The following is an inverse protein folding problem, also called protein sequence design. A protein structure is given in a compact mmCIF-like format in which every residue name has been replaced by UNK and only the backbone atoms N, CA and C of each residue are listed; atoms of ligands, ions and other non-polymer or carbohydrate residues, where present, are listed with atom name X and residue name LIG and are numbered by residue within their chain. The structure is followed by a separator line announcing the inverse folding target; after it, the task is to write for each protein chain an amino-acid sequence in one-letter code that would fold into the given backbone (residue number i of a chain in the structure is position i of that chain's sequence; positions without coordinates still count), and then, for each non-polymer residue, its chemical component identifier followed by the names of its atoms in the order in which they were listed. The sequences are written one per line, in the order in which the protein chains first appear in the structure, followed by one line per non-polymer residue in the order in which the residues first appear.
data_IF_676276513095
#
_entry.id   IF_676276513095
#
_cell.length_a   1.000
_cell.length_b   1.000
_cell.length_c   1.000
_cell.angle_alpha   90.00
_cell.angle_beta   90.00
_cell.angle_gamma   90.00
#
_symmetry.space_group_name_H-M   'P 1'
#
loop_
_entity.id
_entity.type
_entity.pdbx_description
1 polymer ?
#
# COMPACT_ATOMS: atom_id res chain seq x y z
N UNK A 1 0.66 -50.75 15.68
CA UNK A 1 2.29 -50.52 14.80
C UNK A 1 2.45 -49.10 15.08
N UNK A 2 3.70 -48.44 16.21
CA UNK A 2 4.31 -47.27 16.16
C UNK A 2 4.96 -46.69 15.35
N UNK A 3 5.33 -45.43 15.20
CA UNK A 3 6.20 -45.09 13.79
C UNK A 3 7.68 -45.01 15.14
N UNK A 4 7.39 -45.21 15.95
CA UNK A 4 8.63 -44.49 16.69
C UNK A 4 9.37 -45.93 17.03
N UNK A 5 8.74 -47.03 16.45
CA UNK A 5 9.51 -48.51 16.85
C UNK A 5 10.42 -48.70 15.22
N UNK A 6 9.52 -48.19 14.28
CA UNK A 6 10.45 -48.59 12.82
C UNK A 6 11.29 -47.75 12.66
N UNK A 7 11.80 -46.50 12.97
CA UNK A 7 12.46 -45.51 13.29
C UNK A 7 13.69 -46.07 13.85
N UNK A 8 13.24 -46.76 15.12
CA UNK A 8 14.82 -47.54 16.10
C UNK A 8 15.03 -48.59 15.46
N UNK A 9 14.23 -49.16 14.07
CA UNK A 9 15.44 -49.95 13.77
C UNK A 9 16.15 -49.77 12.53
N UNK A 10 16.44 -48.59 12.27
CA UNK A 10 17.35 -48.14 11.45
C UNK A 10 18.76 -48.38 11.37
N UNK A 11 19.46 -47.99 10.07
CA UNK A 11 21.27 -48.16 10.64
C UNK A 11 20.91 -47.51 11.55
N UNK A 12 22.21 -47.98 12.28
CA UNK A 12 22.98 -46.78 13.79
C UNK A 12 24.11 -45.93 12.67
N UNK A 13 24.00 -45.21 12.67
CA UNK A 13 25.23 -43.65 12.42
C UNK A 13 25.78 -44.41 12.91
N UNK A 14 27.32 -43.83 11.87
CA UNK A 14 28.98 -44.17 12.47
C UNK A 14 29.08 -43.37 13.40
N UNK A 15 30.35 -43.60 14.36
CA UNK A 15 30.91 -42.68 14.97
C UNK A 15 31.30 -41.08 14.29
N UNK A 16 31.59 -41.16 13.25
CA UNK A 16 32.03 -40.15 12.39
C UNK A 16 31.14 -39.43 11.75
N UNK A 17 29.48 -39.94 11.88
CA UNK A 17 28.69 -39.33 10.89
C UNK A 17 28.07 -38.27 12.31
N UNK A 18 28.05 -39.09 13.49
CA UNK A 18 27.37 -38.18 14.96
C UNK A 18 28.59 -36.85 14.93
N UNK A 19 29.17 -36.71 14.58
CA UNK A 19 30.86 -35.48 14.72
C UNK A 19 29.84 -34.44 13.87
N UNK A 20 29.60 -33.43 14.53
CA UNK A 20 29.60 -31.98 13.75
C UNK A 20 30.12 -31.84 13.18
N UNK A 21 29.72 -30.92 12.19
CA UNK A 21 31.29 -30.27 11.16
C UNK A 21 31.55 -29.04 12.14
N UNK A 22 33.23 -29.00 11.48
CA UNK A 22 34.10 -27.96 12.02
C UNK A 22 33.41 -26.34 12.13
N UNK A 23 33.58 -25.85 13.08
CA UNK A 23 33.26 -24.24 12.70
C UNK A 23 33.84 -23.77 11.67
N UNK A 24 33.68 -23.15 10.78
CA UNK A 24 34.13 -22.05 10.42
C UNK A 24 34.99 -21.07 11.14
N UNK A 25 36.86 -21.05 10.11
CA UNK A 25 37.26 -20.21 11.13
C UNK A 25 37.29 -18.86 10.42
N UNK A 26 37.37 -17.29 10.73
CA UNK A 26 36.96 -16.66 10.54
C UNK A 26 38.92 -15.58 10.33
N UNK A 27 39.24 -15.43 8.84
CA UNK A 27 40.77 -14.70 9.05
C UNK A 27 40.79 -13.85 9.41
N UNK A 28 41.64 -13.29 10.55
CA UNK A 28 41.78 -12.05 11.22
C UNK A 28 43.23 -11.96 10.29
N UNK A 29 42.90 -10.83 9.25
CA UNK A 29 44.11 -9.98 8.87
C UNK A 29 44.26 -8.86 9.51
N UNK A 30 45.70 -8.89 10.01
CA UNK A 30 46.04 -7.80 10.71
C UNK A 30 45.55 -5.95 10.80
N UNK A 31 45.47 -5.93 9.43
CA UNK A 31 45.12 -4.44 8.98
C UNK A 31 43.54 -3.62 9.34
N UNK A 32 42.74 -4.42 9.89
CA UNK A 32 41.74 -4.14 10.38
C UNK A 32 41.46 -3.24 11.35
N UNK A 33 42.38 -2.40 11.33
CA UNK A 33 42.47 -1.30 12.46
C UNK A 33 41.07 -0.59 12.72
N UNK A 34 40.33 -0.22 13.40
CA UNK A 34 39.19 0.37 13.72
C UNK A 34 39.38 1.75 14.22
N UNK A 35 40.81 2.42 14.32
CA UNK A 35 40.72 3.57 14.79
C UNK A 35 40.74 4.72 14.06
N UNK A 36 40.41 4.37 12.37
CA UNK A 36 39.70 5.51 12.21
C UNK A 36 38.27 5.56 12.06
N UNK A 37 37.49 4.72 12.82
CA UNK A 37 35.77 4.71 12.75
C UNK A 37 35.69 5.82 13.95
N UNK A 38 36.00 6.70 14.25
CA UNK A 38 35.48 7.70 15.00
C UNK A 38 35.21 8.72 14.42
N UNK A 39 34.48 9.07 14.19
CA UNK A 39 33.45 9.95 13.24
C UNK A 39 33.18 11.36 14.31
N UNK A 40 34.32 12.12 14.34
CA UNK A 40 34.70 13.12 15.31
C UNK A 40 34.21 14.97 14.21
N UNK A 41 32.91 14.50 13.30
CA UNK A 41 32.63 15.47 12.98
C UNK A 41 31.31 15.32 13.25
N UNK A 42 31.15 15.20 14.57
CA UNK A 42 29.57 15.28 15.45
C UNK A 42 29.59 16.57 15.92
N UNK A 43 28.61 17.45 15.17
CA UNK A 43 28.41 19.11 15.84
C UNK A 43 28.24 18.80 17.19
N UNK A 44 29.48 19.62 17.54
CA UNK A 44 29.10 19.80 19.35
C UNK A 44 27.93 20.94 19.51
N UNK A 45 26.75 19.98 20.55
CA UNK A 45 25.75 20.54 21.00
C UNK A 45 26.18 20.84 22.28
N UNK A 46 26.79 22.66 22.62
CA UNK A 46 26.90 22.88 23.86
C UNK A 46 25.47 23.32 24.37
N UNK A 47 25.19 22.65 25.44
CA UNK A 47 24.02 23.71 26.11
C UNK A 47 22.63 23.63 25.31
N UNK A 48 22.09 22.51 25.90
CA UNK A 48 20.13 22.36 25.26
C UNK A 48 19.94 23.84 25.92
N UNK A 49 19.14 24.46 25.14
CA UNK A 49 18.00 25.92 25.57
C UNK A 49 17.76 25.91 26.85
N UNK A 50 17.13 26.57 27.88
CA UNK A 50 16.44 26.76 28.83
C UNK A 50 15.13 26.68 28.89
N UNK A 51 14.14 26.80 27.38
CA UNK A 51 13.02 26.53 27.32
C UNK A 51 12.69 25.32 26.57
N UNK A 52 13.71 24.11 26.56
CA UNK A 52 13.29 22.86 25.71
C UNK A 52 12.55 21.52 26.31
N UNK A 53 12.11 22.30 27.44
CA UNK A 53 11.15 21.44 28.53
C UNK A 53 9.78 21.94 27.98
N UNK A 54 9.38 23.52 28.16
CA UNK A 54 8.14 23.78 28.12
C UNK A 54 8.00 23.97 26.09
N UNK A 55 8.70 23.21 25.06
CA UNK A 55 8.69 23.32 23.61
C UNK A 55 7.69 22.65 23.61
N UNK A 56 6.94 22.37 22.50
CA UNK A 56 6.05 21.99 22.13
C UNK A 56 6.49 20.67 20.76
N UNK A 57 7.66 21.17 20.30
CA UNK A 57 8.25 20.50 19.32
C UNK A 57 9.64 20.72 19.67
N UNK A 58 10.31 19.18 20.46
CA UNK A 58 11.93 19.37 20.60
C UNK A 58 12.72 18.71 19.91
N UNK A 59 12.48 18.27 18.81
CA UNK A 59 13.46 17.93 17.65
C UNK A 59 13.52 18.26 16.40
N UNK A 60 14.10 18.33 15.57
CA UNK A 60 13.73 19.08 14.03
C UNK A 60 12.80 17.67 13.25
N UNK A 61 13.06 16.50 13.82
CA UNK A 61 12.32 15.06 12.92
C UNK A 61 10.82 15.03 13.53
N UNK A 62 10.89 15.49 14.38
CA UNK A 62 9.12 15.94 15.33
C UNK A 62 8.47 17.41 14.37
N UNK A 63 9.03 18.09 13.94
CA UNK A 63 9.14 19.11 12.95
C UNK A 63 8.18 18.71 12.11
N UNK A 64 9.10 17.94 11.52
CA UNK A 64 9.06 17.62 9.83
C UNK A 64 7.50 16.41 9.72
N UNK A 65 8.12 15.82 11.07
CA UNK A 65 6.77 14.92 10.85
C UNK A 65 4.83 15.24 10.95
N UNK A 66 4.83 16.63 11.88
CA UNK A 66 3.75 17.04 11.74
C UNK A 66 3.54 18.57 10.57
N UNK A 67 4.77 18.55 10.30
CA UNK A 67 4.95 19.45 9.13
C UNK A 67 3.96 18.69 7.57
N UNK A 68 4.68 17.22 7.49
CA UNK A 68 4.09 15.91 6.79
C UNK A 68 2.60 16.04 7.25
N UNK A 69 2.44 15.55 8.10
CA UNK A 69 0.97 14.84 8.62
C UNK A 69 -0.06 16.39 8.35
N UNK A 70 0.60 17.54 8.47
CA UNK A 70 -0.44 18.56 8.59
C UNK A 70 -0.32 18.77 6.57
N UNK A 71 0.41 18.77 5.99
CA UNK A 71 0.74 18.68 4.44
C UNK A 71 -0.52 17.49 4.00
N UNK A 72 -0.88 16.55 4.48
CA UNK A 72 -0.89 15.82 3.97
C UNK A 72 -3.04 15.44 4.75
N UNK A 73 -3.01 16.19 5.86
CA UNK A 73 -4.59 16.84 6.25
C UNK A 73 -4.85 17.55 5.45
N UNK A 74 -4.32 18.80 4.80
CA UNK A 74 -4.69 19.79 4.14
C UNK A 74 -4.88 19.24 2.65
N UNK A 75 -3.96 18.41 2.06
CA UNK A 75 -4.52 17.41 0.93
C UNK A 75 -5.97 16.75 0.85
N UNK A 76 -5.90 16.28 2.04
CA UNK A 76 -7.55 15.10 1.99
C UNK A 76 -8.26 16.33 2.57
N UNK A 77 -8.01 17.22 3.10
CA UNK A 77 -9.39 18.64 3.32
C UNK A 77 -9.91 18.95 1.84
N UNK A 78 -8.91 19.40 0.70
CA UNK A 78 -8.97 19.86 -0.66
C UNK A 78 -9.21 19.10 -1.10
N UNK A 79 -9.21 17.59 -1.05
CA UNK A 79 -10.00 16.61 -1.98
C UNK A 79 -11.39 16.05 -1.20
N UNK A 80 -11.80 16.34 -0.17
CA UNK A 80 -12.53 16.15 0.19
C UNK A 80 -13.66 17.18 -0.36
N UNK A 81 -13.58 18.54 -0.39
CA UNK A 81 -13.92 19.73 -1.05
C UNK A 81 -14.23 19.77 -2.20
N UNK A 82 -13.34 19.05 -2.65
CA UNK A 82 -13.23 18.84 -4.43
C UNK A 82 -14.11 17.84 -4.85
N UNK A 83 -14.61 17.03 -3.92
CA UNK A 83 -15.14 15.49 -3.83
C UNK A 83 -16.50 15.91 -3.70
N UNK A 84 -17.06 17.17 -3.05
CA UNK A 84 -18.01 17.23 -2.35
C UNK A 84 -18.82 18.47 -3.58
N UNK A 85 -17.94 19.12 -3.87
CA UNK A 85 -18.48 19.58 -5.20
C UNK A 85 -18.84 19.34 -6.52
N UNK A 86 -17.58 18.04 -6.96
CA UNK A 86 -18.26 17.25 -7.73
C UNK A 86 -19.89 16.36 -7.58
N UNK A 87 -19.67 15.68 -6.13
CA UNK A 87 -20.92 15.37 -5.57
C UNK A 87 -22.30 15.89 -6.25
N UNK A 88 -21.97 17.30 -5.49
CA UNK A 88 -22.88 18.04 -5.53
C UNK A 88 -23.46 18.54 -7.23
N UNK A 89 -22.74 18.38 -8.26
CA UNK A 89 -22.53 18.77 -9.63
C UNK A 89 -23.42 17.65 -10.23
N UNK A 90 -22.60 16.50 -10.15
CA UNK A 90 -22.75 15.20 -10.67
C UNK A 90 -24.64 14.84 -9.89
N UNK A 91 -24.95 14.62 -8.90
CA UNK A 91 -26.04 15.03 -8.42
C UNK A 91 -27.10 15.29 -9.43
N UNK A 92 -26.71 16.64 -9.63
CA UNK A 92 -27.75 17.77 -10.32
C UNK A 92 -28.09 17.02 -11.94
N UNK A 93 -26.60 16.91 -12.28
CA UNK A 93 -26.86 16.36 -13.56
C UNK A 93 -27.57 14.70 -13.73
N UNK A 94 -27.65 14.10 -13.03
CA UNK A 94 -28.58 12.82 -12.59
C UNK A 94 -29.69 13.05 -12.16
N UNK A 95 -29.97 13.97 -11.51
CA UNK A 95 -31.40 14.04 -11.82
C UNK A 95 -32.01 14.60 -12.51
N UNK A 96 -31.19 15.29 -13.64
CA UNK A 96 -31.42 16.01 -14.82
C UNK A 96 -32.03 15.49 -16.39
N UNK A 97 -30.91 13.78 -15.45
CA UNK A 97 -30.72 12.72 -17.13
C UNK A 97 -31.85 11.24 -16.02
N UNK A 98 -32.29 11.84 -14.93
CA UNK A 98 -32.52 10.36 -14.13
C UNK A 98 -33.53 9.82 -15.61
N UNK A 99 -34.56 10.57 -16.44
CA UNK A 99 -34.97 9.31 -17.44
C UNK A 99 -34.39 8.89 -18.53
N UNK A 100 -33.25 8.99 -18.69
CA UNK A 100 -32.25 8.54 -19.80
C UNK A 100 -31.85 7.33 -19.25
N UNK A 101 -32.55 6.39 -20.06
CA UNK A 101 -32.31 4.80 -19.96
C UNK A 101 -30.80 4.56 -20.32
N UNK A 102 -29.66 5.42 -20.72
CA UNK A 102 -28.53 5.12 -21.14
C UNK A 102 -27.64 5.67 -20.09
N UNK A 103 -28.16 6.61 -18.93
CA UNK A 103 -27.62 6.88 -18.04
C UNK A 103 -27.88 6.30 -16.73
N UNK A 104 -29.13 6.03 -16.94
CA UNK A 104 -29.71 4.76 -15.93
C UNK A 104 -28.60 3.56 -15.91
N UNK A 105 -28.32 2.50 -16.98
CA UNK A 105 -27.92 1.48 -17.82
C UNK A 105 -26.61 2.08 -17.26
N UNK A 106 -25.73 2.31 -17.67
CA UNK A 106 -24.43 3.24 -16.96
C UNK A 106 -24.09 3.14 -15.52
N UNK A 107 -25.00 3.64 -14.64
CA UNK A 107 -25.16 3.62 -13.16
C UNK A 107 -25.43 2.25 -12.67
N UNK A 108 -25.93 1.44 -13.54
CA UNK A 108 -26.01 0.02 -12.77
C UNK A 108 -25.19 -1.14 -13.14
N UNK A 109 -24.67 -0.36 -14.32
CA UNK A 109 -23.07 -0.90 -14.62
C UNK A 109 -21.97 -0.58 -13.76
N UNK A 110 -21.55 0.86 -13.46
CA UNK A 110 -20.68 0.65 -12.68
C UNK A 110 -21.20 0.48 -10.89
N UNK A 111 -22.43 0.62 -10.93
CA UNK A 111 -22.64 -0.57 -9.14
C UNK A 111 -22.14 -1.52 -9.06
N UNK A 112 -22.61 -2.79 -10.03
CA UNK A 112 -22.06 -3.74 -10.41
C UNK A 112 -20.47 -4.31 -10.68
N UNK A 113 -19.63 -3.43 -11.84
CA UNK A 113 -18.43 -3.45 -11.66
C UNK A 113 -17.62 -2.98 -9.86
N UNK A 114 -18.54 -1.84 -9.66
CA UNK A 114 -17.82 -1.64 -8.19
C UNK A 114 -17.88 -2.52 -7.36
N UNK A 115 -19.27 -3.33 -7.00
CA UNK A 115 -19.14 -4.17 -6.66
C UNK A 115 -18.18 -5.50 -6.61
N UNK A 116 -18.13 -5.88 -7.66
CA UNK A 116 -17.10 -7.23 -8.05
C UNK A 116 -15.69 -6.56 -7.88
N UNK A 117 -15.59 -5.38 -8.09
CA UNK A 117 -13.91 -5.05 -7.44
C UNK A 117 -13.89 -4.88 -6.07
N UNK A 118 -14.93 -4.13 -5.48
CA UNK A 118 -15.13 -3.94 -4.26
C UNK A 118 -15.05 -5.40 -3.23
N UNK A 119 -15.58 -6.21 -3.60
CA UNK A 119 -15.62 -7.47 -2.90
C UNK A 119 -14.29 -8.61 -3.10
N UNK A 120 -14.08 -8.74 -4.58
CA UNK A 120 -12.52 -8.95 -4.88
C UNK A 120 -11.32 -8.33 -4.24
N UNK A 121 -11.42 -7.30 -4.26
CA UNK A 121 -9.97 -6.11 -3.25
C UNK A 121 -10.47 -6.88 -1.66
N UNK A 122 -11.19 -6.66 -1.06
CA UNK A 122 -11.89 -7.01 0.21
C UNK A 122 -10.96 -8.65 0.53
N UNK A 123 -11.36 -9.69 -0.32
CA UNK A 123 -11.11 -11.05 -0.57
C UNK A 123 -9.67 -10.97 -0.54
N UNK A 124 -8.70 -10.48 -1.11
CA UNK A 124 -7.69 -10.11 -1.54
C UNK A 124 -6.51 -9.77 -0.25
N UNK A 125 -7.34 -8.68 0.23
CA UNK A 125 -6.93 -7.91 1.57
C UNK A 125 -7.00 -8.65 2.57
N UNK A 126 -8.07 -9.37 2.96
CA UNK A 126 -8.08 -10.22 3.48
C UNK A 126 -7.22 -11.40 3.78
N UNK A 127 -6.80 -12.05 3.18
CA UNK A 127 -5.66 -13.16 2.59
C UNK A 127 -4.36 -12.48 2.32
N UNK A 128 -4.29 -11.06 2.95
CA UNK A 128 -3.17 -10.72 2.55
C UNK A 128 -2.29 -10.67 1.23
N UNK A 129 -2.92 -11.11 0.60
CA UNK A 129 -2.48 -11.17 -1.46
C UNK A 129 -2.72 -10.39 -1.74
N UNK A 130 -2.63 -8.97 -1.78
CA UNK A 130 -2.92 -7.49 -2.38
C UNK A 130 -1.90 -6.87 -3.01
N UNK A 131 -1.51 -7.30 -3.92
CA UNK A 131 -0.26 -6.98 -4.35
C UNK A 131 -0.24 -5.96 -5.49
N UNK A 132 0.64 -5.37 -5.57
CA UNK A 132 0.59 -3.87 -6.55
C UNK A 132 0.51 -4.75 -8.11
N UNK A 133 1.07 -6.10 -8.43
CA UNK A 133 0.70 -6.25 -9.57
C UNK A 133 -1.12 -6.86 -10.12
N UNK A 134 -1.69 -7.49 -8.79
CA UNK A 134 -3.13 -7.60 -9.01
C UNK A 134 -3.73 -6.33 -9.27
N UNK A 135 -3.54 -4.89 -7.99
CA UNK A 135 -3.61 -4.11 -8.33
C UNK A 135 -3.70 -3.26 -10.01
N UNK A 136 -2.43 -3.43 -10.34
CA UNK A 136 -2.40 -2.60 -11.62
C UNK A 136 -3.10 -3.73 -12.80
N UNK A 137 -3.26 -5.05 -12.47
CA UNK A 137 -4.21 -6.30 -13.70
C UNK A 137 -6.13 -5.21 -13.20
N UNK A 138 -6.09 -5.16 -12.16
CA UNK A 138 -7.64 -4.59 -11.67
C UNK A 138 -7.70 -3.05 -12.79
N UNK A 139 -6.63 -2.36 -12.32
CA UNK A 139 -6.61 -0.95 -13.33
C UNK A 139 -6.51 -1.25 -14.94
N UNK A 140 -5.80 -2.23 -15.28
CA UNK A 140 -5.80 -2.35 -16.32
C UNK A 140 -7.64 -3.00 -16.99
N UNK A 141 -8.53 -4.03 -16.44
CA UNK A 141 -9.32 -4.21 -16.92
C UNK A 141 -10.34 -3.24 -16.69
N UNK A 142 -10.54 -2.29 -15.33
CA UNK A 142 -11.23 -0.85 -15.55
C UNK A 142 -11.19 -0.09 -16.72
N UNK A 143 -10.06 0.29 -16.72
CA UNK A 143 -9.24 0.46 -17.87
C UNK A 143 -10.07 0.47 -19.24
N UNK A 144 -10.12 -0.82 -19.88
CA UNK A 144 -10.19 -0.98 -20.71
C UNK A 144 -12.03 -1.18 -21.20
N UNK A 145 -12.28 -1.40 -19.53
CA UNK A 145 -14.00 -1.34 -19.56
C UNK A 145 -14.67 -0.18 -19.83
N UNK A 146 -14.10 1.20 -19.37
CA UNK A 146 -13.91 2.73 -19.28
C UNK A 146 -13.96 2.46 -20.80
N UNK A 147 -13.10 2.59 -21.66
CA UNK A 147 -12.84 2.44 -23.22
C UNK A 147 -13.99 1.91 -23.77
N UNK A 148 -14.30 0.65 -23.75
CA UNK A 148 -15.72 -0.01 -24.29
C UNK A 148 -16.96 0.76 -24.08
N UNK A 149 -17.06 0.95 -22.71
CA UNK A 149 -18.41 1.74 -22.20
C UNK A 149 -18.48 3.04 -22.97
N UNK A 150 -17.69 4.12 -22.85
CA UNK A 150 -17.52 5.20 -23.38
C UNK A 150 -18.14 5.28 -25.20
N UNK A 151 -17.59 4.38 -25.78
CA UNK A 151 -18.14 4.05 -27.44
C UNK A 151 -19.09 3.71 -27.33
N UNK A 152 -19.73 2.87 -27.10
CA UNK A 152 -21.03 1.89 -26.56
C UNK A 152 -21.98 3.64 -26.08
N UNK A 153 -21.88 3.69 -25.15
CA UNK A 153 -22.24 5.22 -24.73
C UNK A 153 -22.52 6.46 -26.27
N UNK A 154 -21.68 6.85 -26.63
CA UNK A 154 -21.57 7.43 -27.61
C UNK A 154 -22.33 7.46 -28.53
N UNK A 155 -22.45 5.96 -28.88
CA UNK A 155 -23.38 5.40 -29.98
C UNK A 155 -24.91 5.48 -29.38
N UNK A 156 -24.66 5.12 -28.47
CA UNK A 156 -26.92 5.44 -27.84
C UNK A 156 -27.04 6.41 -27.35
N UNK A 157 -25.73 7.90 -26.56
CA UNK A 157 -26.76 8.99 -26.38
C UNK A 157 -26.76 9.98 -27.96
N UNK A 158 -26.57 9.78 -29.13
CA UNK A 158 -26.79 10.04 -30.48
C UNK A 158 -28.28 9.73 -30.67
N UNK A 159 -28.37 8.81 -29.93
CA UNK A 159 -30.40 8.43 -29.84
C UNK A 159 -30.86 8.90 -28.98
N UNK A 160 -30.39 8.83 -27.91
CA UNK A 160 -30.76 9.43 -26.17
C UNK A 160 -29.80 10.35 -26.00
N UNK A 161 -29.73 11.85 -26.27
CA UNK A 161 -28.93 12.58 -25.86
C UNK A 161 -29.24 13.22 -24.30
N UNK A 162 -28.35 12.97 -23.24
CA UNK A 162 -28.36 13.89 -22.00
C UNK A 162 -28.84 14.83 -21.75
N UNK A 163 -29.37 15.08 -20.83
CA UNK A 163 -29.75 17.52 -20.83
C UNK A 163 -28.62 17.71 -19.50
#
# INVERSE_FOLDING_TARGET
MSYAEMAAKGPKQSPEEVRAPAPPQVEHTPDDSVQSLVDVDSPHISSVPSDYESQSIKTDTQAERIQREEEVNKEAEKLKERAAAKKESAKEKAKKNADNPVVIGNAVGLAIVGGIVGFGAYRQYARGELTGKVVAAWAAAIGLFGVGDYYVSQYFFKRNPPQ
#
